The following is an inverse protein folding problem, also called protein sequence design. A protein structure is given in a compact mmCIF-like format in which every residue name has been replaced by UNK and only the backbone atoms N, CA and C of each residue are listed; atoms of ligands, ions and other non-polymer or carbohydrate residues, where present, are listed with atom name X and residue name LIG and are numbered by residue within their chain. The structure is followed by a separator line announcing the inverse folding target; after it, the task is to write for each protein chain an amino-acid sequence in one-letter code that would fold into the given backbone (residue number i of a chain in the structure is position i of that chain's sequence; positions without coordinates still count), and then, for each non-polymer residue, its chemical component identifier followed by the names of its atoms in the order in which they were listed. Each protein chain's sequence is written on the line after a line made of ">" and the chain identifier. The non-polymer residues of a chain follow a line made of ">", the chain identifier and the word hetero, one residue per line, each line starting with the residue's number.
data_IF_200775479282
#
_entry.id   IF_200775479282
#
_cell.length_a   1.000
_cell.length_b   1.000
_cell.length_c   1.000
_cell.angle_alpha   90.00
_cell.angle_beta   90.00
_cell.angle_gamma   90.00
#
_symmetry.space_group_name_H-M   'P 1'
#
loop_
_entity.id
_entity.type
_entity.pdbx_description
1 polymer ?
#
# COMPACT_ATOMS: atom_id res chain seq x y z
N UNK A 1 -5.46 15.58 -60.61
CA UNK A 1 -3.94 16.07 -59.60
C UNK A 1 -5.02 15.67 -58.13
N UNK A 2 -6.02 16.40 -58.11
CA UNK A 2 -6.93 16.46 -57.06
C UNK A 2 -7.41 15.20 -56.28
N UNK A 3 -7.43 13.80 -57.51
CA UNK A 3 -7.88 12.27 -57.08
C UNK A 3 -6.74 11.60 -56.38
N UNK A 4 -5.21 12.14 -57.02
CA UNK A 4 -3.87 11.33 -55.76
C UNK A 4 -3.68 12.12 -54.75
N UNK A 5 -4.41 13.44 -54.74
CA UNK A 5 -3.77 14.18 -53.22
C UNK A 5 -5.23 13.47 -51.96
N UNK A 6 -6.26 13.04 -52.66
CA UNK A 6 -7.02 12.74 -52.07
C UNK A 6 -6.88 11.69 -51.37
N UNK A 7 -6.74 10.44 -51.86
CA UNK A 7 -5.93 9.05 -51.61
C UNK A 7 -4.59 9.12 -50.34
N UNK A 8 -4.05 10.39 -51.02
CA UNK A 8 -2.65 10.38 -50.32
C UNK A 8 -3.35 11.08 -48.44
N UNK A 9 -4.58 11.87 -48.55
CA UNK A 9 -4.44 12.09 -47.85
C UNK A 9 -5.53 11.54 -46.86
N UNK A 10 -6.26 10.52 -47.44
CA UNK A 10 -6.80 9.36 -47.07
C UNK A 10 -5.99 7.91 -46.16
N UNK A 11 -4.96 8.39 -46.78
CA UNK A 11 -3.82 7.04 -45.74
C UNK A 11 -3.14 7.67 -45.05
N UNK A 12 -3.09 8.74 -44.60
CA UNK A 12 -2.35 9.67 -43.80
C UNK A 12 -3.08 9.72 -42.53
N UNK A 13 -4.61 9.61 -42.96
CA UNK A 13 -5.56 9.98 -42.08
C UNK A 13 -6.05 8.20 -40.71
N UNK A 14 -5.92 6.95 -42.33
CA UNK A 14 -6.17 5.63 -41.59
C UNK A 14 -5.09 5.48 -40.91
N UNK A 15 -3.65 5.86 -41.16
CA UNK A 15 -2.57 5.32 -40.79
C UNK A 15 -2.30 5.65 -39.37
N UNK A 16 -2.68 7.28 -38.90
CA UNK A 16 -2.91 8.35 -37.79
C UNK A 16 -3.97 7.52 -36.82
N UNK A 17 -5.29 7.05 -37.03
CA UNK A 17 -6.19 6.24 -36.53
C UNK A 17 -5.56 5.14 -36.68
N UNK A 18 -4.73 4.64 -37.13
CA UNK A 18 -4.76 2.88 -36.19
C UNK A 18 -3.36 3.35 -35.26
N UNK A 19 -2.80 4.31 -35.36
CA UNK A 19 -1.41 3.81 -34.45
C UNK A 19 -1.82 4.78 -33.20
N UNK A 20 -3.15 6.14 -33.20
CA UNK A 20 -3.29 6.61 -31.73
C UNK A 20 -4.43 5.07 -31.17
N UNK A 21 -4.63 4.29 -32.22
CA UNK A 21 -5.85 2.85 -31.25
C UNK A 21 -4.98 2.35 -30.58
N UNK A 22 -3.59 1.70 -31.07
CA UNK A 22 -2.56 0.92 -30.98
C UNK A 22 -1.68 2.04 -29.66
N UNK A 23 -1.48 3.08 -29.73
CA UNK A 23 -1.17 3.80 -28.34
C UNK A 23 -2.19 4.06 -27.04
N UNK A 24 -3.34 3.68 -27.57
CA UNK A 24 -4.20 3.99 -26.21
C UNK A 24 -4.67 2.63 -25.53
N UNK A 25 -3.82 1.46 -26.22
CA UNK A 25 -3.94 0.30 -25.18
C UNK A 25 -2.40 0.37 -24.91
N UNK A 26 -2.15 1.79 -23.82
CA UNK A 26 -1.57 1.96 -22.75
C UNK A 26 -2.17 0.91 -21.79
N UNK A 27 -1.11 0.13 -20.33
CA UNK A 27 -1.27 -0.46 -19.64
C UNK A 27 -2.36 0.37 -19.12
N UNK A 28 -4.14 -0.48 -18.71
CA UNK A 28 -4.87 -0.05 -17.64
C UNK A 28 -4.23 -0.27 -16.13
N UNK A 29 -3.83 0.55 -15.69
CA UNK A 29 -3.52 -0.14 -14.17
C UNK A 29 -5.17 0.20 -14.03
N UNK A 30 -5.62 -1.13 -13.37
CA UNK A 30 -6.87 -1.03 -12.24
C UNK A 30 -6.92 0.18 -11.17
N UNK A 31 -7.81 1.25 -10.41
CA UNK A 31 -7.47 2.04 -9.82
C UNK A 31 -6.76 1.36 -8.32
N UNK A 32 -6.86 0.26 -8.32
CA UNK A 32 -5.98 -0.24 -6.86
C UNK A 32 -4.63 -0.43 -7.60
N UNK A 33 -4.00 -1.08 -8.82
CA UNK A 33 -3.05 -0.66 -9.65
C UNK A 33 -2.46 0.63 -9.48
N UNK A 34 -3.59 1.64 -9.15
CA UNK A 34 -2.63 3.40 -9.56
C UNK A 34 -2.81 3.67 -8.14
N UNK A 35 -3.47 3.64 -7.05
CA UNK A 35 -3.48 3.74 -5.63
C UNK A 35 -1.86 3.10 -5.01
N UNK A 36 -1.59 1.88 -5.62
CA UNK A 36 -0.15 1.43 -4.86
C UNK A 36 1.13 2.25 -5.86
N UNK A 37 0.69 2.54 -6.70
CA UNK A 37 2.33 2.96 -7.32
C UNK A 37 1.99 4.71 -6.79
N UNK A 38 0.91 5.22 -6.55
CA UNK A 38 0.41 6.46 -5.67
C UNK A 38 1.17 6.80 -4.30
N UNK A 39 1.18 5.19 -3.72
CA UNK A 39 1.48 5.05 -2.47
C UNK A 39 3.12 5.02 -2.25
N UNK A 40 3.57 4.43 -3.38
CA UNK A 40 4.91 4.29 -3.72
C UNK A 40 6.25 5.57 -4.02
N UNK A 41 4.65 6.51 -4.71
CA UNK A 41 5.87 7.48 -5.36
C UNK A 41 5.48 9.11 -4.05
N UNK A 42 4.37 8.90 -3.20
CA UNK A 42 4.48 9.45 -2.09
C UNK A 42 5.68 9.80 -1.22
N UNK A 43 6.19 10.58 -1.40
CA UNK A 43 7.19 11.12 -0.48
C UNK A 43 6.68 11.26 0.81
N UNK A 44 6.59 10.39 1.89
CA UNK A 44 5.87 11.31 3.36
C UNK A 44 4.77 10.32 3.55
N UNK A 45 4.12 8.55 2.55
CA UNK A 45 3.50 8.05 3.47
C UNK A 45 3.83 6.45 4.57
N UNK A 46 4.26 7.54 5.54
CA UNK A 46 4.32 6.46 6.76
C UNK A 46 3.30 6.20 7.02
N UNK A 47 3.01 4.39 7.65
CA UNK A 47 2.12 3.98 7.90
C UNK A 47 1.82 4.45 9.80
N UNK A 48 0.47 4.78 9.62
CA UNK A 48 0.14 5.60 11.41
C UNK A 48 0.78 4.50 12.11
N UNK A 49 1.34 4.79 13.29
CA UNK A 49 1.91 3.79 13.94
C UNK A 49 0.73 3.81 15.96
N UNK A 50 0.65 3.23 16.70
CA UNK A 50 0.36 2.64 17.75
C UNK A 50 1.79 2.14 18.65
N UNK A 51 0.96 1.56 19.88
CA UNK A 51 1.94 1.12 20.55
C UNK A 51 1.35 0.19 21.34
N UNK A 52 1.64 -0.94 21.79
CA UNK A 52 1.21 -2.45 22.48
C UNK A 52 2.36 -2.96 23.42
N UNK A 53 2.05 -3.40 24.57
CA UNK A 53 2.47 -4.12 24.96
C UNK A 53 3.00 -5.56 24.81
N UNK A 54 4.69 -6.17 25.13
CA UNK A 54 5.12 -7.28 24.74
C UNK A 54 5.03 -8.15 26.18
N UNK A 55 4.70 -9.38 26.36
CA UNK A 55 4.18 -10.38 27.03
C UNK A 55 5.29 -10.90 27.64
N UNK A 56 5.33 -10.62 29.03
CA UNK A 56 6.82 -10.56 29.78
C UNK A 56 6.37 -11.89 31.21
N UNK A 57 6.98 -13.15 30.56
CA UNK A 57 6.13 -13.96 31.22
C UNK A 57 6.80 -14.22 32.33
N UNK A 58 7.98 -13.37 32.59
CA UNK A 58 8.77 -13.34 34.27
C UNK A 58 8.59 -12.14 35.14
N UNK A 59 7.52 -11.37 34.46
CA UNK A 59 7.14 -10.00 35.50
C UNK A 59 5.90 -10.32 36.62
N UNK A 60 6.12 -10.09 37.62
CA UNK A 60 5.12 -9.88 38.68
C UNK A 60 3.88 -8.75 38.19
N UNK A 61 3.93 -8.39 37.66
CA UNK A 61 2.64 -7.41 37.31
C UNK A 61 1.73 -7.88 36.22
N UNK A 62 0.89 -8.22 36.29
CA UNK A 62 -0.88 -8.64 35.51
C UNK A 62 -1.38 -7.40 35.59
N UNK A 63 -2.16 -7.14 34.41
CA UNK A 63 -2.96 -6.57 33.81
C UNK A 63 -3.75 -6.83 32.49
N UNK A 64 -4.46 -6.14 32.16
CA UNK A 64 -5.58 -5.98 31.04
C UNK A 64 -5.11 -4.87 30.64
N UNK A 65 -4.16 -5.40 29.16
CA UNK A 65 -3.40 -4.77 28.58
C UNK A 65 -3.50 -5.21 26.54
N UNK A 66 -2.95 -4.49 25.78
CA UNK A 66 -3.39 -4.55 24.18
C UNK A 66 -2.04 -4.73 24.15
N UNK A 67 -1.38 -6.64 23.86
CA UNK A 67 -0.58 -7.04 23.39
C UNK A 67 -0.46 -7.21 22.67
N UNK A 68 0.81 -6.88 21.48
CA UNK A 68 1.56 -6.65 20.36
C UNK A 68 1.59 -8.45 20.02
N UNK A 69 1.08 -8.61 18.13
CA UNK A 69 1.72 -9.78 17.39
C UNK A 69 2.81 -10.00 17.79
N UNK A 70 3.12 -11.67 18.88
CA UNK A 70 4.18 -12.10 18.62
C UNK A 70 5.32 -11.88 17.74
N UNK A 71 4.68 -12.15 16.50
CA UNK A 71 5.58 -12.27 15.34
C UNK A 71 6.29 -10.63 14.93
N UNK A 72 5.94 -9.59 16.15
CA UNK A 72 6.05 -8.43 15.34
C UNK A 72 8.01 -8.03 15.57
N UNK A 73 8.52 -7.66 15.09
CA UNK A 73 9.73 -7.45 14.84
C UNK A 73 10.25 -5.90 14.50
N UNK A 74 11.83 -6.02 14.09
CA UNK A 74 12.35 -4.66 13.45
C UNK A 74 11.74 -4.87 11.80
N UNK A 75 11.31 -5.80 10.94
CA UNK A 75 11.54 -5.65 9.94
C UNK A 75 10.00 -6.29 9.41
N UNK A 76 8.78 -6.07 10.62
CA UNK A 76 7.55 -6.54 10.11
C UNK A 76 7.10 -6.14 10.99
N UNK A 77 5.82 -5.20 11.03
CA UNK A 77 4.74 -4.90 12.48
C UNK A 77 3.31 -4.99 11.85
N UNK A 78 2.96 -5.46 13.20
CA UNK A 78 1.50 -6.10 12.83
C UNK A 78 0.17 -4.98 13.05
N UNK A 79 -0.75 -4.97 12.70
CA UNK A 79 -2.11 -3.96 13.30
C UNK A 79 -2.05 -4.21 14.78
N UNK A 80 -2.31 -3.07 15.72
CA UNK A 80 -3.01 -2.97 16.96
C UNK A 80 -4.02 -3.67 16.86
N UNK A 81 -3.72 -4.87 18.17
CA UNK A 81 -5.00 -5.51 18.90
C UNK A 81 -5.97 -4.47 19.25
N UNK A 82 -7.27 -5.26 18.90
CA UNK A 82 -8.61 -3.78 19.19
C UNK A 82 -8.97 -4.15 20.66
N UNK A 83 -8.65 -5.32 21.17
CA UNK A 83 -9.45 -5.71 22.73
C UNK A 83 -8.09 -6.01 23.73
N UNK A 84 -8.14 -5.87 24.83
CA UNK A 84 -6.89 -6.26 25.82
C UNK A 84 -6.88 -7.51 26.01
N UNK A 85 -6.45 -8.01 26.67
CA UNK A 85 -6.22 -9.49 27.16
C UNK A 85 -5.38 -9.29 28.35
N UNK A 86 -5.79 -10.24 29.92
CA UNK A 86 -5.19 -10.54 30.69
C UNK A 86 -3.79 -10.96 30.57
N UNK A 87 -2.89 -10.36 31.26
CA UNK A 87 -1.28 -11.35 30.80
C UNK A 87 0.00 -10.13 31.53
N UNK A 88 0.64 -10.79 31.92
CA UNK A 88 1.92 -10.44 32.61
C UNK A 88 2.62 -9.19 31.54
N UNK A 89 2.90 -8.24 32.29
CA UNK A 89 3.70 -7.02 31.20
C UNK A 89 4.73 -6.66 32.16
N UNK A 90 5.99 -5.38 31.66
CA UNK A 90 6.57 -4.63 32.24
C UNK A 90 6.18 -3.15 31.77
N UNK A 91 6.12 -1.99 32.25
CA UNK A 91 5.69 -0.89 32.01
C UNK A 91 6.39 -0.29 30.71
N UNK A 92 7.59 -0.58 30.86
CA UNK A 92 8.58 0.23 29.56
C UNK A 92 8.38 -0.75 28.45
N UNK A 93 8.06 -2.21 28.66
CA UNK A 93 8.23 -3.32 28.00
C UNK A 93 7.12 -3.10 26.69
N UNK A 94 7.51 -2.16 25.43
CA UNK A 94 6.58 -1.94 24.03
C UNK A 94 7.03 -1.53 22.56
N UNK A 95 5.95 -1.96 22.17
CA UNK A 95 6.80 -2.07 20.86
C UNK A 95 5.89 -1.42 19.58
N UNK A 96 5.84 -1.47 18.43
CA UNK A 96 5.03 -1.03 17.34
C UNK A 96 3.99 -1.53 16.86
N UNK A 97 2.72 -0.99 16.80
CA UNK A 97 1.76 -1.57 15.71
C UNK A 97 1.52 -0.56 14.92
N UNK A 98 0.66 -1.31 13.58
CA UNK A 98 -0.05 -0.57 12.70
C UNK A 98 -1.42 -0.07 13.20
N UNK A 99 -1.96 0.98 12.72
CA UNK A 99 -2.98 1.88 13.23
C UNK A 99 -3.92 1.98 12.03
#
# INVERSE_FOLDING_TARGET
>A
MKKKVFLVVLAITVVSAVCVKKSMKGVRLTDLGLENVEALAADNEGTSVGTCYLEEPTSSDRDHKLFCDRRTDNSTIYPCPQTTTYGPYLENSRDRCTK
#
